data_IF_046354384211
#
_entry.id   IF_046354384211
#
_cell.length_a   1.000
_cell.length_b   1.000
_cell.length_c   1.000
_cell.angle_alpha   90.00
_cell.angle_beta   90.00
_cell.angle_gamma   90.00
#
_symmetry.space_group_name_H-M   'P 1'
#
loop_
_entity.id
_entity.type
_entity.pdbx_description
1 polymer ?
#
# COMPACT_ATOMS: atom_id res chain seq x y z
N UNK A 1 8.43 21.20 33.23
CA UNK A 1 8.98 19.97 33.28
C UNK A 1 8.89 18.95 31.85
N UNK A 2 7.79 18.70 31.71
CA UNK A 2 8.00 17.85 30.07
C UNK A 2 9.01 18.44 29.21
N UNK A 3 8.91 20.04 28.78
CA UNK A 3 9.53 20.76 27.68
C UNK A 3 11.28 20.17 28.10
N UNK A 4 11.33 20.21 29.35
CA UNK A 4 13.25 19.96 29.96
C UNK A 4 13.51 18.24 29.52
N UNK A 5 12.44 17.60 29.73
CA UNK A 5 12.76 16.34 29.19
C UNK A 5 12.68 16.52 27.72
N UNK A 6 11.91 16.75 27.45
CA UNK A 6 12.21 16.50 25.67
C UNK A 6 13.48 17.26 24.80
N UNK A 7 14.12 17.97 25.55
CA UNK A 7 15.48 18.63 25.49
C UNK A 7 16.28 17.98 25.88
N UNK A 8 16.55 17.37 26.51
CA UNK A 8 17.23 15.87 27.14
C UNK A 8 17.37 14.62 25.96
N UNK A 9 16.16 15.08 26.20
CA UNK A 9 16.00 13.47 25.43
C UNK A 9 16.83 13.74 24.05
N UNK A 10 16.13 15.00 23.60
CA UNK A 10 16.49 15.14 21.87
C UNK A 10 18.14 15.21 21.93
N UNK A 11 18.86 16.12 22.87
CA UNK A 11 20.62 16.15 23.26
C UNK A 11 20.96 15.14 23.34
N UNK A 12 20.13 13.83 24.30
CA UNK A 12 21.01 12.73 23.97
C UNK A 12 20.86 12.29 22.76
N UNK A 13 19.82 11.87 21.96
CA UNK A 13 19.52 11.10 20.91
C UNK A 13 19.96 11.31 19.40
N UNK A 14 20.18 13.21 19.11
CA UNK A 14 20.35 13.78 18.45
C UNK A 14 21.36 13.27 17.11
N UNK A 15 21.93 12.71 17.60
CA UNK A 15 23.46 11.81 17.02
C UNK A 15 23.51 10.32 16.39
N UNK A 16 22.06 9.45 16.93
CA UNK A 16 22.28 8.88 17.01
C UNK A 16 21.43 8.31 15.73
N UNK A 17 22.33 7.14 14.60
CA UNK A 17 22.12 6.97 13.41
C UNK A 17 20.82 5.54 13.20
N UNK A 18 20.98 4.79 14.68
CA UNK A 18 19.70 4.13 14.65
C UNK A 18 18.44 4.62 14.77
N UNK A 19 17.90 5.52 15.00
CA UNK A 19 17.08 6.56 15.20
C UNK A 19 16.43 6.46 13.64
N UNK A 20 14.83 6.58 13.11
CA UNK A 20 14.49 7.45 11.92
C UNK A 20 13.77 8.79 12.53
N UNK A 21 12.68 8.39 13.36
CA UNK A 21 11.78 9.22 13.90
C UNK A 21 11.18 9.33 15.29
N UNK A 22 10.65 10.37 15.93
CA UNK A 22 10.02 10.26 17.00
C UNK A 22 8.41 10.84 16.58
N UNK A 23 7.98 10.23 17.85
CA UNK A 23 6.63 10.67 17.93
C UNK A 23 6.67 11.81 19.21
N UNK A 24 4.97 12.17 19.64
CA UNK A 24 4.98 12.78 20.85
C UNK A 24 4.15 11.82 21.76
N UNK A 25 3.41 10.77 21.78
CA UNK A 25 2.87 9.69 22.27
C UNK A 25 2.69 8.69 21.56
N UNK A 26 3.52 7.59 22.33
CA UNK A 26 3.43 6.02 21.69
C UNK A 26 2.06 5.59 21.53
N UNK A 27 1.18 5.81 20.70
CA UNK A 27 0.01 5.08 20.60
C UNK A 27 -1.61 6.70 20.38
N UNK A 28 -1.02 7.71 20.96
CA UNK A 28 -1.94 8.36 21.02
C UNK A 28 -1.89 9.64 20.95
N UNK A 29 -1.30 10.40 19.94
CA UNK A 29 -1.36 12.05 19.34
C UNK A 29 -2.40 12.22 18.75
N UNK A 30 -3.36 11.95 18.45
CA UNK A 30 -4.78 11.96 18.20
C UNK A 30 -5.37 12.65 19.77
N UNK A 31 -5.32 11.93 20.89
CA UNK A 31 -5.68 12.26 22.04
C UNK A 31 -5.25 12.98 22.84
N UNK A 32 -3.74 13.42 22.95
CA UNK A 32 -3.02 14.78 22.80
C UNK A 32 -3.25 15.71 22.05
N UNK A 33 -3.86 15.85 21.25
CA UNK A 33 -4.29 16.73 20.32
C UNK A 33 -3.25 17.99 19.97
N UNK A 34 -3.43 18.40 18.55
CA UNK A 34 -2.01 19.00 17.98
C UNK A 34 -1.15 20.39 18.93
N UNK A 35 -2.20 20.93 20.01
CA UNK A 35 -1.50 21.89 20.95
C UNK A 35 -0.13 20.87 21.28
N UNK A 36 0.13 19.75 21.87
CA UNK A 36 0.72 19.21 22.79
C UNK A 36 1.62 18.70 21.52
N UNK A 37 1.75 17.95 20.41
CA UNK A 37 1.87 17.30 18.95
C UNK A 37 3.09 18.82 18.62
N UNK A 38 2.62 19.53 18.78
CA UNK A 38 3.35 20.85 17.70
C UNK A 38 4.95 21.47 18.69
N UNK A 39 3.72 21.37 20.16
CA UNK A 39 5.54 21.86 21.55
C UNK A 39 6.44 20.52 20.83
N UNK A 40 5.57 19.32 21.05
CA UNK A 40 7.10 18.18 21.10
C UNK A 40 7.82 18.73 19.86
N UNK A 41 7.34 18.55 18.59
CA UNK A 41 7.58 18.98 17.22
C UNK A 41 8.55 20.30 17.56
N UNK A 42 8.08 21.28 17.96
CA UNK A 42 8.93 22.66 17.92
C UNK A 42 9.89 22.46 18.85
N UNK A 43 9.89 21.75 20.10
CA UNK A 43 11.32 21.80 20.73
C UNK A 43 12.51 20.35 20.03
N UNK A 44 12.20 19.50 20.10
CA UNK A 44 12.78 18.32 19.03
C UNK A 44 13.48 19.08 18.17
N UNK A 45 12.53 19.65 17.04
CA UNK A 45 13.65 20.42 15.91
C UNK A 45 14.34 21.77 16.28
N UNK A 46 14.55 22.36 17.05
CA UNK A 46 15.12 23.15 17.90
C UNK A 46 16.70 22.47 18.64
N UNK A 47 16.88 20.86 18.89
CA UNK A 47 17.83 20.38 19.72
C UNK A 47 17.82 19.08 18.79
N UNK A 48 17.36 18.93 17.83
CA UNK A 48 17.32 17.42 16.86
C UNK A 48 17.18 17.82 15.58
N UNK A 49 17.81 18.26 14.96
CA UNK A 49 17.22 18.73 13.11
C UNK A 49 17.68 17.54 12.39
N UNK A 50 18.09 16.50 12.76
CA UNK A 50 18.35 15.16 12.47
C UNK A 50 16.84 14.00 11.88
N UNK A 51 16.46 13.89 12.65
CA UNK A 51 15.36 13.11 12.89
C UNK A 51 14.05 13.57 12.40
N UNK A 52 13.07 12.46 12.00
CA UNK A 52 11.65 12.60 11.71
C UNK A 52 10.93 13.13 12.66
N UNK A 53 9.82 13.92 12.99
CA UNK A 53 8.69 13.76 13.85
C UNK A 53 7.33 13.20 12.89
N UNK A 54 7.35 12.18 13.68
CA UNK A 54 5.81 11.99 12.84
C UNK A 54 4.49 12.17 13.81
N UNK A 55 3.36 12.16 13.38
CA UNK A 55 2.18 11.69 14.47
C UNK A 55 1.94 10.21 14.28
N UNK A 56 1.94 9.70 15.59
CA UNK A 56 1.13 8.14 15.60
C UNK A 56 -0.40 7.87 15.36
N UNK A 57 0.00 6.73 14.98
CA UNK A 57 -1.51 6.09 13.77
C UNK A 57 -2.57 6.60 14.59
N UNK A 58 -3.57 6.81 13.78
CA UNK A 58 -4.77 6.48 14.00
C UNK A 58 -5.35 5.31 13.87
N UNK A 59 -6.22 4.76 14.82
CA UNK A 59 -7.00 3.48 14.41
C UNK A 59 -7.36 3.28 13.21
N UNK A 60 -7.94 4.12 12.39
CA UNK A 60 -9.25 4.36 11.06
C UNK A 60 -9.07 5.54 10.49
N UNK A 61 -8.71 5.52 9.26
CA UNK A 61 -9.22 7.05 8.77
C UNK A 61 -10.58 7.07 8.63
N UNK A 62 -11.46 7.79 9.48
CA UNK A 62 -12.69 8.37 9.46
C UNK A 62 -12.91 9.36 8.60
N UNK A 63 -11.94 10.66 8.63
CA UNK A 63 -12.07 11.46 8.05
C UNK A 63 -11.13 11.96 6.43
N UNK A 64 -11.25 13.50 6.72
CA UNK A 64 -10.18 13.73 5.38
C UNK A 64 -8.86 13.52 5.57
N UNK A 65 -8.22 12.79 4.43
CA UNK A 65 -6.97 12.15 4.97
C UNK A 65 -5.76 12.82 5.23
N UNK A 66 -5.85 14.15 4.83
CA UNK A 66 -5.34 14.94 4.80
C UNK A 66 -5.54 16.19 6.51
N UNK A 67 -6.42 15.53 6.95
CA UNK A 67 -6.99 16.44 8.28
C UNK A 67 -6.02 17.12 9.03
N UNK A 68 -4.84 16.05 9.48
CA UNK A 68 -3.61 17.47 10.26
C UNK A 68 -3.00 18.47 9.35
N UNK A 69 -2.86 18.47 7.65
CA UNK A 69 -2.45 19.61 7.45
C UNK A 69 -3.51 20.50 7.41
N UNK A 70 -5.01 20.07 7.59
CA UNK A 70 -6.24 21.38 7.58
C UNK A 70 -6.46 22.09 9.04
N UNK A 71 -6.15 20.95 9.96
CA UNK A 71 -5.66 21.28 11.24
C UNK A 71 -4.81 21.73 11.64
N UNK A 72 -3.33 21.98 11.08
CA UNK A 72 -2.21 22.96 11.70
C UNK A 72 -1.26 22.04 12.05
N UNK A 73 -1.46 20.34 12.26
CA UNK A 73 -0.52 19.60 12.65
C UNK A 73 0.87 19.89 12.04
N UNK A 74 1.87 20.40 12.85
CA UNK A 74 3.36 20.35 12.37
C UNK A 74 4.17 19.21 11.80
N UNK A 75 3.82 17.88 12.26
CA UNK A 75 4.09 16.67 11.39
C UNK A 75 4.19 16.40 10.73
N UNK A 76 4.96 15.86 9.11
CA UNK A 76 4.77 16.35 7.68
C UNK A 76 3.86 14.86 8.08
N UNK A 77 3.67 13.46 8.43
CA UNK A 77 3.24 12.20 8.13
C UNK A 77 2.35 11.97 9.00
N UNK A 78 1.20 11.36 9.06
CA UNK A 78 0.75 10.72 9.42
C UNK A 78 0.19 9.36 9.78
N UNK A 79 0.39 8.95 10.80
CA UNK A 79 0.20 6.81 10.93
C UNK A 79 -1.26 6.82 10.57
N UNK A 80 -1.24 5.36 10.05
CA UNK A 80 -2.62 5.13 9.82
C UNK A 80 -2.21 3.37 10.20
N UNK A 81 -3.35 2.61 11.14
CA UNK A 81 -3.17 1.28 11.34
C UNK A 81 -4.11 0.32 10.22
N UNK A 82 -3.83 -1.04 10.32
CA UNK A 82 -4.73 -1.42 9.32
C UNK A 82 -5.21 -2.59 9.70
N UNK A 83 -5.08 -3.01 10.88
CA UNK A 83 -5.79 -4.11 11.87
C UNK A 83 -7.30 -4.49 11.25
N UNK A 84 -7.94 -3.15 11.81
CA UNK A 84 -9.18 -3.10 11.68
C UNK A 84 -9.56 -3.55 10.73
N UNK A 85 -8.97 -3.89 9.24
CA UNK A 85 -9.51 -4.56 8.06
C UNK A 85 -8.55 -6.13 8.03
N UNK A 86 -8.15 -6.71 8.80
CA UNK A 86 -7.86 -7.90 9.39
C UNK A 86 -8.59 -9.29 9.06
N UNK A 87 -9.95 -8.88 8.85
CA UNK A 87 -10.85 -9.65 8.85
C UNK A 87 -11.93 -9.70 7.35
N UNK A 88 -11.42 -8.91 6.94
CA UNK A 88 -12.16 -8.12 5.30
C UNK A 88 -11.27 -8.63 4.52
N UNK A 89 -12.02 -8.64 3.36
CA UNK A 89 -11.33 -9.11 1.97
C UNK A 89 -10.25 -8.49 1.77
N UNK A 90 -9.13 -9.40 1.44
CA UNK A 90 -7.51 -8.51 0.43
C UNK A 90 -7.62 -7.42 0.20
N UNK A 91 -9.07 -7.06 -0.93
CA UNK A 91 -9.16 -6.02 -1.40
C UNK A 91 -9.01 -4.54 -0.74
N UNK A 92 -9.85 -4.70 1.04
CA UNK A 92 -9.51 -3.35 2.06
C UNK A 92 -8.49 -3.32 1.98
N UNK A 93 -7.47 -3.98 1.56
CA UNK A 93 -5.75 -3.48 2.52
C UNK A 93 -5.44 -2.61 1.11
N UNK A 94 -5.89 -2.57 0.06
CA UNK A 94 -5.58 -1.54 -1.25
C UNK A 94 -6.43 -0.15 -1.36
N UNK A 95 -7.66 -0.54 -1.03
CA UNK A 95 -8.41 0.25 -0.41
C UNK A 95 -7.58 1.21 0.81
N UNK A 96 -7.24 0.96 1.60
CA UNK A 96 -6.44 1.65 2.81
C UNK A 96 -5.47 2.20 2.49
N UNK A 97 -4.90 1.73 1.41
CA UNK A 97 -3.19 2.14 1.21
C UNK A 97 -3.59 3.34 -0.04
N UNK A 98 -4.93 3.37 -1.00
CA UNK A 98 -5.20 4.30 -1.72
C UNK A 98 -5.50 5.28 -0.96
N UNK A 99 -6.54 5.06 0.20
CA UNK A 99 -7.16 6.47 0.82
C UNK A 99 -5.67 7.26 1.76
N UNK A 100 -5.06 6.05 2.37
CA UNK A 100 -3.54 6.40 3.32
C UNK A 100 -2.92 7.84 2.24
N UNK A 101 -2.70 6.80 0.48
CA UNK A 101 -2.10 7.90 -0.56
C UNK A 101 -2.80 9.20 -1.17
N UNK A 102 -3.72 9.18 -0.71
CA UNK A 102 -4.40 10.93 -0.85
C UNK A 102 -3.92 11.74 0.50
N UNK A 103 -3.35 11.27 1.45
CA UNK A 103 -3.25 11.95 2.40
C UNK A 103 -1.43 11.96 2.51
N UNK A 104 -1.06 12.77 3.45
CA UNK A 104 0.19 12.18 4.06
C UNK A 104 0.65 11.54 5.04
N UNK A 105 -0.13 10.19 4.56
CA UNK A 105 -0.02 8.97 5.54
C UNK A 105 0.32 7.51 5.26
N UNK A 106 1.63 7.45 6.30
CA UNK A 106 2.15 6.08 6.22
C UNK A 106 1.35 4.91 6.99
N UNK A 107 1.45 3.48 6.38
CA UNK A 107 1.36 2.61 7.18
C UNK A 107 1.95 3.18 8.59
N UNK A 108 1.69 2.64 10.02
CA UNK A 108 2.53 2.30 10.72
C UNK A 108 2.64 0.70 11.63
N UNK A 109 1.58 0.55 11.39
CA UNK A 109 0.82 -0.89 12.18
C UNK A 109 0.13 -1.63 11.16
N UNK A 110 0.29 -2.84 10.52
CA UNK A 110 -0.47 -3.60 9.63
C UNK A 110 -1.47 -4.57 10.19
N UNK A 111 -1.92 -5.30 9.28
CA UNK A 111 -2.61 -6.08 9.54
C UNK A 111 -1.79 -7.63 10.35
N UNK A 112 -1.49 -7.31 11.83
CA UNK A 112 -0.89 -7.99 12.39
C UNK A 112 -1.54 -8.43 13.90
N UNK A 113 -2.79 -8.17 13.54
CA UNK A 113 -3.53 -8.50 15.43
C UNK A 113 -3.59 -9.65 15.86
N UNK A 114 -3.81 -10.89 14.83
CA UNK A 114 -3.68 -12.40 14.38
C UNK A 114 -3.11 -13.11 15.26
N UNK A 115 -1.68 -12.70 15.74
CA UNK A 115 -0.62 -13.82 16.30
C UNK A 115 -0.75 -13.88 17.72
N UNK A 116 -0.57 -11.99 18.45
CA UNK A 116 -0.49 -12.10 20.06
C UNK A 116 -2.03 -11.68 20.31
N UNK A 117 -3.15 -11.19 19.63
CA UNK A 117 -4.24 -11.02 20.23
C UNK A 117 -5.06 -12.12 20.23
N UNK A 118 -4.67 -13.34 20.77
CA UNK A 118 -5.47 -14.73 20.48
C UNK A 118 -6.53 -14.80 21.42
N UNK A 119 -6.99 -13.83 22.33
CA UNK A 119 -8.35 -14.49 23.37
C UNK A 119 -9.10 -12.98 23.20
N UNK A 120 -9.33 -12.08 22.82
CA UNK A 120 -10.44 -10.94 23.24
C UNK A 120 -11.25 -10.50 22.27
N UNK A 121 -10.97 -11.06 21.02
CA UNK A 121 -11.84 -11.21 19.37
C UNK A 121 -11.54 -12.45 18.61
N UNK A 122 -10.80 -13.06 18.88
CA UNK A 122 -10.10 -13.92 17.66
C UNK A 122 -10.99 -15.49 18.07
N UNK A 123 -11.38 -16.06 17.96
CA UNK A 123 -11.80 -17.15 17.75
C UNK A 123 -10.01 -18.45 17.92
N UNK A 124 -10.44 -19.75 18.16
CA UNK A 124 -9.02 -20.46 18.61
C UNK A 124 -8.48 -20.20 17.18
N UNK A 125 -7.32 -20.05 17.43
CA UNK A 125 -5.58 -19.95 16.68
C UNK A 125 -5.90 -19.74 15.16
N UNK A 126 -5.62 -18.58 14.51
CA UNK A 126 -5.18 -18.61 13.34
C UNK A 126 -4.17 -19.17 12.52
N UNK A 127 -4.11 -19.87 11.92
CA UNK A 127 -2.97 -20.79 11.51
C UNK A 127 -1.49 -19.71 11.17
N UNK A 128 -0.55 -20.03 11.70
CA UNK A 128 0.80 -19.26 11.25
C UNK A 128 0.90 -18.78 9.99
N UNK A 129 0.24 -20.31 8.69
CA UNK A 129 0.07 -19.94 7.85
C UNK A 129 -0.81 -18.63 6.65
N UNK A 130 -2.21 -19.04 7.55
CA UNK A 130 -3.23 -17.38 7.58
C UNK A 130 -2.48 -16.29 7.44
N UNK A 131 -2.10 -16.28 8.83
CA UNK A 131 -0.81 -14.90 9.35
C UNK A 131 0.01 -14.25 8.40
N UNK A 132 0.75 -15.03 8.00
CA UNK A 132 1.77 -15.07 7.07
C UNK A 132 1.37 -14.50 5.63
N UNK A 133 0.08 -14.89 5.17
CA UNK A 133 -0.52 -14.65 4.25
C UNK A 133 -0.63 -13.21 4.45
N UNK A 134 -1.72 -12.58 5.14
CA UNK A 134 -2.30 -11.47 5.94
C UNK A 134 -1.05 -10.78 5.77
N UNK A 135 0.16 -10.51 6.50
CA UNK A 135 0.98 -10.10 6.29
C UNK A 135 1.59 -9.64 4.79
N UNK A 136 1.70 -10.45 4.10
CA UNK A 136 2.23 -10.59 2.77
C UNK A 136 1.36 -9.45 1.99
N UNK A 137 -0.09 -9.91 2.19
CA UNK A 137 -1.30 -8.77 1.29
C UNK A 137 -0.54 -7.45 1.72
N UNK A 138 -0.23 -7.33 3.09
CA UNK A 138 -0.33 -6.15 3.48
C UNK A 138 1.42 -5.13 3.24
N UNK A 139 2.11 -6.08 3.14
CA UNK A 139 3.06 -5.27 2.98
C UNK A 139 3.73 -5.32 1.38
N UNK A 140 3.64 -6.10 1.01
CA UNK A 140 3.41 -5.99 -0.89
C UNK A 140 2.29 -5.32 -1.58
N UNK A 141 0.91 -5.19 -0.97
CA UNK A 141 0.52 -4.32 -1.50
C UNK A 141 0.42 -2.63 -1.40
N UNK A 142 1.04 -2.32 -0.08
CA UNK A 142 1.82 -1.08 -0.01
C UNK A 142 3.18 -0.63 -0.47
N UNK A 143 3.52 -1.64 -0.37
CA UNK A 143 5.34 -2.22 -1.35
C UNK A 143 4.97 -1.56 -2.77
N UNK A 144 3.82 -2.15 -3.98
CA UNK A 144 3.36 -2.08 -5.16
C UNK A 144 2.96 -0.65 -5.32
N UNK A 145 1.88 -0.32 -4.66
CA UNK A 145 1.30 1.14 -4.50
C UNK A 145 2.33 1.86 -4.20
N UNK A 146 3.54 1.58 -3.48
CA UNK A 146 4.80 2.53 -3.05
C UNK A 146 4.50 3.56 -1.75
N UNK A 147 3.42 3.34 -0.93
CA UNK A 147 3.00 3.63 0.54
C UNK A 147 4.10 3.89 1.09
N UNK A 148 4.10 4.33 2.16
CA UNK A 148 5.27 4.70 3.40
C UNK A 148 4.75 3.45 4.24
N UNK A 149 5.58 2.50 4.99
CA UNK A 149 5.16 1.19 5.68
C UNK A 149 6.72 1.72 6.79
N UNK A 150 6.35 1.97 7.89
CA UNK A 150 6.64 1.63 8.96
C UNK A 150 6.54 0.06 9.69
N UNK A 151 7.63 -0.45 9.97
CA UNK A 151 7.23 -1.99 10.51
C UNK A 151 7.35 -1.75 11.77
N UNK A 152 6.21 -2.08 12.39
CA UNK A 152 6.14 -2.35 14.16
C UNK A 152 5.58 -3.40 14.85
N UNK A 153 6.48 -3.95 16.00
CA UNK A 153 6.14 -5.08 16.17
C UNK A 153 6.50 -6.62 15.40
N UNK A 154 6.30 -7.65 16.39
CA UNK A 154 6.71 -9.10 15.09
C UNK A 154 7.90 -9.41 14.48
N UNK A 155 9.22 -8.29 14.71
CA UNK A 155 9.93 -8.92 13.15
C UNK A 155 10.18 -9.93 13.18
N UNK A 156 10.48 -10.80 13.88
CA UNK A 156 10.76 -12.07 14.10
C UNK A 156 9.93 -13.36 12.61
N UNK A 157 8.54 -13.29 12.73
CA UNK A 157 7.38 -13.92 11.91
C UNK A 157 8.01 -13.30 10.44
N UNK A 158 8.16 -12.16 10.60
CA UNK A 158 7.79 -11.42 9.20
C UNK A 158 9.30 -10.71 8.49
N UNK A 159 10.34 -11.47 9.31
CA UNK A 159 11.58 -10.88 8.97
C UNK A 159 12.19 -11.81 7.63
N UNK A 160 11.82 -12.74 6.92
CA UNK A 160 11.46 -12.92 6.08
C UNK A 160 11.36 -12.17 4.73
N UNK A 161 10.26 -11.38 4.82
CA UNK A 161 9.57 -10.76 4.15
C UNK A 161 10.61 -9.36 3.74
N UNK A 162 10.99 -9.20 4.43
CA UNK A 162 12.51 -7.58 4.56
C UNK A 162 13.31 -8.27 3.55
N UNK A 163 13.39 -9.64 2.97
CA UNK A 163 14.87 -9.98 1.82
C UNK A 163 14.13 -9.53 0.58
N UNK A 164 13.12 -10.18 0.21
CA UNK A 164 12.93 -9.43 -0.95
C UNK A 164 12.12 -8.11 -1.36
N UNK A 165 11.97 -7.24 -0.63
CA UNK A 165 11.88 -5.61 -0.56
C UNK A 165 13.41 -5.51 -0.41
N UNK A 166 14.46 -5.59 0.64
CA UNK A 166 15.57 -5.33 0.29
C UNK A 166 16.54 -5.15 -0.91
N UNK A 167 16.47 -6.42 -1.62
CA UNK A 167 16.99 -6.39 -2.95
C UNK A 167 16.14 -5.77 -4.02
N UNK A 168 14.77 -5.59 -3.79
CA UNK A 168 13.99 -4.97 -4.83
C UNK A 168 14.21 -3.48 -5.11
N UNK A 169 14.60 -3.07 -3.51
CA UNK A 169 14.90 -1.84 -3.32
C UNK A 169 16.23 -1.21 -3.95
N UNK A 170 17.23 -2.02 -4.08
CA UNK A 170 18.52 -1.49 -4.58
C UNK A 170 18.29 -1.91 -6.24
N UNK A 171 16.99 -2.81 -6.90
CA UNK A 171 17.38 -2.67 -8.26
C UNK A 171 16.64 -1.48 -8.82
N UNK A 172 15.52 -0.90 -8.20
CA UNK A 172 14.68 -0.04 -8.36
C UNK A 172 14.95 1.40 -8.16
N UNK A 173 15.31 2.53 -9.48
CA UNK A 173 15.44 4.15 -8.85
C UNK A 173 14.00 4.93 -8.63
N UNK A 174 14.31 4.63 -7.36
CA UNK A 174 13.48 5.52 -6.67
C UNK A 174 13.23 6.68 -7.01
N UNK A 175 13.93 6.96 -7.55
CA UNK A 175 14.29 8.42 -7.83
C UNK A 175 13.21 9.26 -9.35
N UNK A 176 12.72 7.61 -10.21
CA UNK A 176 11.90 8.08 -11.27
C UNK A 176 10.38 7.99 -11.25
N UNK A 177 10.12 9.13 -11.08
CA UNK A 177 8.00 9.26 -11.24
C UNK A 177 7.81 7.74 -12.06
N UNK A 178 6.72 7.78 -11.61
CA UNK A 178 5.66 6.61 -11.60
C UNK A 178 4.45 7.30 -12.63
N UNK A 179 3.72 6.28 -12.80
CA UNK A 179 2.70 6.97 -14.12
C UNK A 179 1.30 7.18 -13.18
N UNK A 180 0.89 8.23 -13.25
CA UNK A 180 -1.00 8.57 -12.66
C UNK A 180 -2.16 7.52 -13.08
N UNK A 181 -2.20 7.03 -12.56
CA UNK A 181 -3.34 5.88 -12.99
C UNK A 181 -4.11 6.47 -14.07
N UNK A 182 -4.26 5.63 -14.69
CA UNK A 182 -5.38 6.22 -15.84
C UNK A 182 -7.04 6.48 -15.31
N UNK A 183 -7.29 5.76 -14.07
CA UNK A 183 -8.95 5.94 -13.33
C UNK A 183 -8.50 6.64 -12.52
N UNK A 184 -9.55 7.46 -12.05
CA UNK A 184 -9.73 8.08 -10.61
C UNK A 184 -10.95 7.34 -10.10
N UNK A 185 -11.61 7.39 -8.93
CA UNK A 185 -12.14 7.23 -8.23
C UNK A 185 -12.81 7.76 -6.75
N UNK A 186 -13.37 8.61 -6.99
CA UNK A 186 -14.31 10.03 -6.33
C UNK A 186 -14.66 9.55 -5.04
N UNK A 187 -14.26 10.11 -3.70
CA UNK A 187 -14.43 9.78 -2.28
C UNK A 187 -14.96 11.25 -1.79
N UNK A 188 -15.95 10.55 -0.61
CA UNK A 188 -16.16 11.92 0.93
C UNK A 188 -16.01 11.28 2.12
N UNK A 189 -16.03 12.45 3.19
CA UNK A 189 -16.06 11.56 4.00
C UNK A 189 -17.23 11.04 4.33
N UNK A 190 -18.40 10.80 3.37
CA UNK A 190 -19.06 9.59 4.21
C UNK A 190 -18.91 7.81 3.97
N UNK A 191 -17.97 7.64 2.87
CA UNK A 191 -16.95 6.51 2.31
C UNK A 191 -15.84 6.74 3.35
N UNK A 192 -15.34 7.54 4.63
CA UNK A 192 -14.33 7.31 5.05
C UNK A 192 -14.61 6.35 6.30
N UNK A 193 -15.45 5.81 7.00
CA UNK A 193 -15.50 4.69 8.14
C UNK A 193 -16.13 3.14 7.05
N UNK A 194 -15.38 2.86 8.21
CA UNK A 194 -14.92 1.38 7.23
C UNK A 194 -15.83 0.54 7.32
N UNK A 195 -17.26 0.51 7.52
CA UNK A 195 -18.63 -0.46 7.54
C UNK A 195 -19.10 0.60 6.05
N UNK A 196 -18.53 1.47 5.77
CA UNK A 196 -19.30 2.11 4.75
C UNK A 196 -18.47 1.90 3.13
N UNK A 197 -16.82 1.61 3.11
CA UNK A 197 -16.21 1.53 2.00
C UNK A 197 -16.28 0.04 1.30
N UNK A 198 -17.78 -1.07 1.70
CA UNK A 198 -17.95 -1.87 0.82
C UNK A 198 -17.79 -1.99 -0.10
N UNK A 199 -18.64 -0.72 -1.20
CA UNK A 199 -18.24 -0.33 -2.88
C UNK A 199 -16.87 -0.30 -3.12
N UNK A 200 -15.79 0.33 -2.25
CA UNK A 200 -14.84 -0.07 -2.81
C UNK A 200 -14.23 -0.91 -2.80
N UNK A 201 -14.62 -1.66 -1.68
CA UNK A 201 -13.94 -2.95 -2.29
C UNK A 201 -13.96 -3.89 -2.95
N UNK A 202 -15.40 -3.71 -3.23
CA UNK A 202 -15.70 -4.63 -4.63
C UNK A 202 -15.55 -3.75 -6.03
N UNK A 203 -15.08 -2.59 -6.14
CA UNK A 203 -14.42 -1.78 -7.09
C UNK A 203 -12.96 -2.39 -7.01
N UNK A 204 -12.32 -2.31 -5.81
CA UNK A 204 -10.61 -2.97 -5.76
C UNK A 204 -10.58 -4.43 -6.49
N UNK A 205 -11.81 -5.20 -5.78
CA UNK A 205 -11.89 -6.45 -6.07
C UNK A 205 -11.57 -6.77 -8.00
N UNK A 206 -12.65 -6.03 -8.57
CA UNK A 206 -12.75 -6.14 -9.79
C UNK A 206 -11.60 -5.49 -10.50
N UNK A 207 -11.25 -4.62 -10.13
CA UNK A 207 -10.02 -3.25 -10.99
C UNK A 207 -8.51 -5.02 -10.48
N UNK A 208 -8.28 -5.12 -9.49
CA UNK A 208 -7.41 -6.52 -9.26
C UNK A 208 -7.60 -7.63 -10.21
N UNK A 209 -8.75 -7.77 -10.66
CA UNK A 209 -8.68 -8.74 -11.60
C UNK A 209 -8.75 -9.24 -13.40
N UNK A 210 -9.03 -7.46 -13.61
CA UNK A 210 -7.76 -6.88 -14.88
C UNK A 210 -7.63 -5.94 -14.43
N UNK A 211 -5.76 -5.86 -14.15
CA UNK A 211 -5.13 -5.59 -13.22
C UNK A 211 -4.96 -3.49 -14.28
N UNK A 212 -5.81 -2.86 -13.90
CA UNK A 212 -5.84 -1.27 -14.04
C UNK A 212 -5.47 -0.88 -12.65
N UNK A 213 -5.01 0.06 -13.21
CA UNK A 213 -4.50 0.98 -11.88
C UNK A 213 -5.30 2.08 -11.34
N UNK A 214 -5.66 2.41 -10.51
CA UNK A 214 -6.56 4.03 -9.63
C UNK A 214 -6.29 4.64 -8.85
N UNK A 215 -6.58 5.72 -8.82
CA UNK A 215 -6.08 6.70 -7.76
C UNK A 215 -7.12 6.78 -6.90
N UNK A 216 -7.53 7.54 -5.86
CA UNK A 216 -8.53 8.30 -5.47
C UNK A 216 -8.68 9.45 -4.82
N UNK A 217 -9.53 10.45 -5.46
CA UNK A 217 -9.93 11.86 -5.32
C UNK A 217 -10.98 12.24 -4.25
N UNK A 218 -10.72 13.54 -3.83
CA UNK A 218 -11.16 13.83 -2.99
C UNK A 218 -12.80 14.95 -3.66
N UNK A 219 -13.88 13.89 -2.74
CA UNK A 219 -14.71 15.10 -3.23
C UNK A 219 -14.77 15.67 -4.63
N UNK A 220 -14.80 16.93 -4.67
CA UNK A 220 -15.11 17.89 -6.56
C UNK A 220 -13.13 18.10 -6.44
N UNK A 221 -12.29 17.48 -6.00
CA UNK A 221 -10.80 17.51 -6.50
C UNK A 221 -10.86 17.51 -8.00
N UNK A 222 -10.41 17.76 -8.45
CA UNK A 222 -10.24 17.76 -10.18
C UNK A 222 -9.30 16.44 -10.28
N UNK A 223 -9.59 16.21 -11.24
CA UNK A 223 -8.51 15.14 -11.85
C UNK A 223 -7.52 14.91 -12.23
N UNK A 224 -6.18 14.76 -11.76
CA UNK A 224 -4.58 14.95 -12.04
C UNK A 224 -4.52 14.44 -13.96
N UNK A 225 -3.59 15.39 -14.32
CA UNK A 225 -3.43 14.78 -16.01
C UNK A 225 -3.07 13.36 -15.95
N UNK A 226 -3.70 12.35 -17.32
CA UNK A 226 -3.51 11.40 -17.34
C UNK A 226 -4.86 10.50 -16.83
N UNK A 227 -5.33 11.28 -16.12
CA UNK A 227 -6.61 10.31 -15.79
C UNK A 227 -7.83 10.20 -17.27
N UNK A 228 -7.93 9.26 -17.53
CA UNK A 228 -8.78 9.04 -18.73
C UNK A 228 -10.25 8.76 -18.28
N UNK A 229 -10.73 8.27 -17.03
CA UNK A 229 -12.09 7.85 -16.61
C UNK A 229 -12.17 8.55 -14.80
N UNK A 230 -13.13 8.39 -14.73
CA UNK A 230 -13.62 9.42 -12.86
C UNK A 230 -14.97 8.45 -13.10
N UNK A 231 -15.16 7.04 -11.56
CA UNK A 231 -16.25 6.88 -11.14
C UNK A 231 -16.09 7.66 -9.87
N UNK A 232 -17.79 7.43 -9.38
CA UNK A 232 -18.30 8.60 -8.45
C UNK A 232 -18.57 7.39 -7.50
N UNK A 233 -17.95 6.90 -6.55
CA UNK A 233 -18.40 6.40 -5.78
C UNK A 233 -19.13 6.82 -4.75
N UNK A 234 -19.17 8.42 -4.42
CA UNK A 234 -19.99 8.31 -3.74
C UNK A 234 -21.74 8.17 -3.85
N UNK A 235 -21.79 8.19 -5.47
CA UNK A 235 -23.33 7.42 -5.67
C UNK A 235 -23.48 5.81 -5.45
N UNK A 236 -24.71 5.19 -5.25
CA UNK A 236 -24.98 3.97 -4.93
C UNK A 236 -24.74 3.39 -6.62
N UNK A 237 -24.16 2.30 -6.38
CA UNK A 237 -23.78 1.27 -7.92
C UNK A 237 -24.03 -0.22 -7.67
N UNK A 238 -25.12 -0.54 -8.09
CA UNK A 238 -25.25 -2.34 -7.95
C UNK A 238 -23.83 -2.94 -8.90
N UNK A 239 -23.87 -3.78 -8.42
CA UNK A 239 -22.48 -4.56 -9.38
C UNK A 239 -22.70 -4.91 -10.38
N UNK A 240 -23.56 -5.23 -11.23
CA UNK A 240 -23.97 -5.07 -12.24
C UNK A 240 -23.48 -4.06 -13.41
N UNK A 241 -23.86 -2.89 -12.33
CA UNK A 241 -23.39 -1.54 -13.03
C UNK A 241 -22.00 -1.17 -13.15
N UNK A 242 -21.08 -1.59 -11.26
CA UNK A 242 -20.12 -1.83 -11.55
C UNK A 242 -18.87 -2.86 -12.73
N UNK A 243 -19.49 -3.98 -13.06
CA UNK A 243 -18.46 -4.69 -14.23
C UNK A 243 -19.11 -4.14 -15.50
N UNK A 244 -20.21 -3.59 -15.43
CA UNK A 244 -20.21 -2.86 -16.99
C UNK A 244 -19.01 -1.76 -16.67
N UNK A 245 -18.93 -1.07 -15.85
CA UNK A 245 -17.82 0.04 -16.21
C UNK A 245 -16.56 -0.41 -16.19
N UNK A 246 -16.06 -1.91 -15.33
CA UNK A 246 -14.73 -2.16 -15.66
C UNK A 246 -14.51 -2.87 -17.01
N UNK A 247 -15.39 -3.33 -17.55
CA UNK A 247 -15.47 -3.87 -19.07
C UNK A 247 -15.28 -2.35 -20.29
N UNK A 248 -15.73 -1.59 -19.88
CA UNK A 248 -16.09 -0.76 -20.93
C UNK A 248 -14.32 0.15 -20.48
N UNK A 249 -14.25 0.24 -19.68
CA UNK A 249 -12.16 0.59 -19.20
C UNK A 249 -11.75 -0.05 -19.73
N UNK A 250 -11.43 -1.66 -19.50
CA UNK A 250 -10.63 -2.64 -20.02
C UNK A 250 -10.75 -2.40 -21.50
N UNK A 251 -12.11 -2.24 -22.01
CA UNK A 251 -11.70 -1.62 -23.50
C UNK A 251 -10.64 -0.71 -23.98
N UNK A 252 -11.26 0.46 -23.36
CA UNK A 252 -10.81 1.71 -23.59
C UNK A 252 -9.23 1.82 -23.12
N UNK A 253 -8.79 0.99 -22.47
CA UNK A 253 -7.51 1.14 -21.84
C UNK A 253 -6.68 -0.22 -22.33
N UNK A 254 -7.22 -0.77 -23.58
CA UNK A 254 -6.53 -2.40 -24.06
C UNK A 254 -5.28 -1.66 -24.70
N UNK A 255 -4.69 -0.77 -25.04
CA UNK A 255 -3.91 -0.65 -25.52
C UNK A 255 -2.59 -0.01 -24.28
N UNK A 256 -2.72 0.21 -23.27
CA UNK A 256 -1.93 0.67 -22.34
C UNK A 256 -2.13 0.32 -21.19
N UNK A 257 -2.52 -1.14 -21.30
CA UNK A 257 -2.40 -2.15 -19.86
C UNK A 257 -1.36 -2.83 -19.80
N UNK A 258 0.26 -3.06 -19.36
CA UNK A 258 0.52 -3.62 -19.07
C UNK A 258 0.83 -4.84 -18.60
N UNK A 259 -0.18 -5.45 -18.33
CA UNK A 259 -0.56 -6.70 -17.67
C UNK A 259 -1.60 -7.24 -18.13
N UNK A 260 -1.47 -8.52 -18.05
CA UNK A 260 -2.85 -9.13 -18.34
C UNK A 260 -2.62 -10.59 -17.52
N UNK A 261 -3.58 -11.08 -16.90
CA UNK A 261 -3.33 -11.86 -15.78
C UNK A 261 -4.56 -13.06 -16.28
N UNK A 262 -4.52 -14.08 -15.74
CA UNK A 262 -5.23 -15.48 -16.30
C UNK A 262 -6.85 -15.59 -15.07
N UNK A 263 -7.69 -15.60 -15.44
CA UNK A 263 -8.61 -16.09 -14.40
C UNK A 263 -7.91 -16.74 -13.17
N UNK A 264 -8.92 -16.39 -11.90
CA UNK A 264 -8.05 -16.90 -10.48
C UNK A 264 -7.07 -15.93 -10.17
N UNK A 265 -6.70 -14.84 -10.44
CA UNK A 265 -5.30 -14.02 -9.85
C UNK A 265 -5.94 -12.48 -9.73
N UNK A 266 -5.65 -11.75 -8.74
CA UNK A 266 -5.69 -10.32 -8.28
C UNK A 266 -4.01 -9.89 -8.66
N UNK A 267 -3.87 -8.47 -8.96
CA UNK A 267 -3.18 -7.64 -8.71
C UNK A 267 -3.12 -6.40 -8.60
N UNK A 268 -2.32 -5.98 -7.77
CA UNK A 268 -2.16 -4.33 -7.52
C UNK A 268 -0.66 -4.17 -8.22
N UNK A 269 -0.90 -3.09 -8.88
CA UNK A 269 1.07 -2.65 -9.47
C UNK A 269 1.01 -1.04 -9.85
N UNK A 270 2.17 -0.83 -9.74
CA UNK A 270 2.45 0.73 -10.35
C UNK A 270 3.87 0.56 -11.62
N UNK A 271 3.76 1.82 -12.82
CA UNK A 271 4.53 1.44 -13.57
C UNK A 271 5.32 2.72 -13.56
N UNK A 272 6.56 2.77 -14.12
CA UNK A 272 7.16 4.02 -14.16
C UNK A 272 6.73 4.99 -15.63
N UNK A 273 6.84 6.28 -15.20
CA UNK A 273 6.61 7.08 -16.72
C UNK A 273 6.88 6.32 -17.85
N UNK A 274 9.11 6.38 -17.65
CA UNK A 274 9.26 5.62 -19.00
C UNK A 274 8.76 4.35 -19.31
N UNK A 275 8.05 3.84 -18.29
CA UNK A 275 7.59 2.36 -18.92
C UNK A 275 9.06 1.34 -18.60
N UNK A 276 9.82 1.91 -17.70
CA UNK A 276 11.01 1.03 -17.36
C UNK A 276 10.84 -0.38 -16.42
N UNK A 277 10.31 0.43 -15.01
CA UNK A 277 10.16 -0.56 -13.94
C UNK A 277 8.86 -1.10 -13.45
N UNK A 278 8.30 -1.81 -13.59
CA UNK A 278 6.98 -2.26 -12.98
C UNK A 278 6.96 -2.87 -11.50
N UNK A 279 6.61 -2.72 -11.00
CA UNK A 279 6.33 -3.33 -9.57
C UNK A 279 4.74 -4.34 -9.51
N UNK A 280 4.82 -5.08 -9.26
CA UNK A 280 3.54 -5.76 -9.16
C UNK A 280 2.84 -7.09 -8.08
N UNK A 281 2.40 -6.87 -7.31
CA UNK A 281 1.56 -7.74 -6.59
C UNK A 281 0.21 -8.73 -6.96
N UNK A 282 1.12 -10.31 -6.98
CA UNK A 282 0.37 -10.83 -7.28
C UNK A 282 -0.40 -11.93 -6.47
N UNK A 283 -1.84 -11.75 -6.56
CA UNK A 283 -2.45 -13.06 -5.39
C UNK A 283 -3.27 -14.04 -6.26
N UNK A 284 -3.51 -15.02 -5.93
CA UNK A 284 -4.60 -16.28 -5.88
C UNK A 284 -5.80 -15.82 -5.12
N UNK A 285 -6.81 -15.71 -6.20
CA UNK A 285 -8.11 -15.55 -5.46
C UNK A 285 -8.52 -16.92 -4.50
N UNK A 286 -8.32 -18.24 -5.06
CA UNK A 286 -8.28 -18.95 -4.01
C UNK A 286 -6.67 -19.49 -3.24
N UNK A 287 -6.42 -19.25 -2.70
CA UNK A 287 -5.27 -19.52 -1.68
C UNK A 287 -4.81 -20.48 -0.99
N UNK A 288 -6.01 -21.31 -0.92
CA UNK A 288 -5.68 -22.79 -0.40
C UNK A 288 -5.27 -23.40 -1.81
N UNK A 289 -5.53 -23.33 -2.88
CA UNK A 289 -5.25 -24.40 -4.25
C UNK A 289 -5.40 -23.48 -5.13
N UNK A 290 -3.90 -22.54 -4.92
CA UNK A 290 -3.49 -21.62 -6.25
C UNK A 290 -3.07 -22.61 -7.40
N UNK A 291 -3.52 -22.35 -8.27
CA UNK A 291 -3.53 -22.82 -9.93
C UNK A 291 -2.11 -22.25 -10.28
N UNK A 292 -1.67 -22.80 -11.43
CA UNK A 292 -0.85 -21.97 -12.28
C UNK A 292 -1.26 -20.90 -12.38
N UNK A 293 -0.41 -19.92 -13.03
CA UNK A 293 -0.76 -18.25 -13.67
C UNK A 293 -0.34 -18.20 -14.98
N UNK A 294 -0.50 -17.83 -16.31
CA UNK A 294 0.10 -16.74 -16.85
C UNK A 294 -0.24 -15.41 -16.54
N UNK A 295 0.99 -14.31 -16.54
CA UNK A 295 1.04 -13.32 -16.95
C UNK A 295 1.64 -13.13 -18.45
N UNK A 296 0.86 -12.23 -18.91
CA UNK A 296 1.12 -11.28 -19.90
C UNK A 296 1.88 -10.22 -20.07
N UNK A 297 2.64 -9.74 -20.30
CA UNK A 297 3.86 -8.06 -20.07
C UNK A 297 3.48 -7.85 -21.54
N UNK A 298 2.96 -6.73 -21.51
CA UNK A 298 2.03 -5.88 -23.29
C UNK A 298 3.31 -4.34 -23.00
N UNK A 299 3.41 -3.65 -23.68
CA UNK A 299 3.42 -2.68 -24.65
C UNK A 299 4.59 -1.93 -23.46
N UNK A 300 5.68 -2.76 -23.54
CA UNK A 300 7.33 -3.05 -22.80
C UNK A 300 8.09 -1.78 -24.38
N UNK A 301 9.05 -1.33 -23.20
CA UNK A 301 9.88 -0.21 -24.25
C UNK A 301 10.12 -1.27 -25.12
N UNK A 302 10.68 -0.86 -26.40
CA UNK A 302 12.36 -1.38 -27.07
C UNK A 302 13.52 -1.41 -26.43
N UNK A 303 13.21 -1.81 -25.44
CA UNK A 303 14.72 -2.18 -24.69
C UNK A 303 14.95 -3.40 -23.91
N UNK A 304 16.25 -3.48 -23.80
CA UNK A 304 16.09 -4.51 -22.82
C UNK A 304 15.79 -4.85 -21.14
N UNK A 305 14.79 -5.05 -20.86
CA UNK A 305 14.46 -5.18 -19.11
C UNK A 305 15.09 -6.73 -18.52
N UNK A 306 15.00 -6.75 -17.83
CA UNK A 306 14.99 -7.61 -17.12
C UNK A 306 13.67 -7.87 -16.06
N UNK A 307 13.16 -9.27 -16.10
CA UNK A 307 11.91 -9.68 -15.13
C UNK A 307 12.26 -10.52 -14.43
N UNK A 308 11.89 -10.48 -13.02
CA UNK A 308 11.83 -11.62 -11.57
C UNK A 308 10.18 -11.55 -11.27
N UNK A 309 10.12 -12.67 -11.45
CA UNK A 309 8.71 -13.58 -10.58
C UNK A 309 9.46 -13.71 -8.94
N UNK A 310 9.20 -13.08 -7.84
CA UNK A 310 9.46 -13.73 -6.96
C UNK A 310 8.05 -14.50 -5.56
N UNK A 311 8.43 -15.79 -5.32
CA UNK A 311 7.71 -16.51 -4.35
C UNK A 311 7.94 -15.94 -3.27
N UNK A 312 7.04 -15.32 -3.16
CA UNK A 312 6.82 -14.90 -1.29
C UNK A 312 6.66 -15.98 -0.58
N UNK A 313 6.59 -16.83 -0.64
CA UNK A 313 6.01 -18.33 -0.26
C UNK A 313 7.50 -18.81 0.35
N UNK A 314 8.14 -18.72 -0.81
CA UNK A 314 9.45 -19.64 -0.53
C UNK A 314 10.52 -18.41 -0.27
N UNK A 315 10.53 -17.46 -0.77
CA UNK A 315 11.62 -16.45 -0.32
C UNK A 315 12.63 -16.52 -1.53
N UNK A 316 12.03 -16.92 -2.37
CA UNK A 316 13.02 -16.93 -3.52
C UNK A 316 12.64 -16.39 -5.11
N UNK A 317 13.23 -16.00 -6.35
CA UNK A 317 13.15 -16.27 -7.42
C UNK A 317 12.51 -17.49 -7.58
N UNK A 318 11.50 -17.40 -8.49
CA UNK A 318 10.68 -18.36 -9.07
C UNK A 318 10.77 -18.37 -10.73
N UNK A 319 10.74 -17.29 -11.32
CA UNK A 319 10.77 -16.90 -12.68
C UNK A 319 12.53 -15.83 -12.83
N UNK A 320 13.45 -15.97 -13.49
CA UNK A 320 14.24 -14.78 -14.10
C UNK A 320 14.50 -14.61 -15.38
N UNK A 321 14.22 -13.84 -16.09
CA UNK A 321 14.41 -13.81 -17.71
C UNK A 321 14.76 -11.88 -18.37
N UNK A 322 15.66 -11.95 -19.18
CA UNK A 322 15.03 -11.05 -20.30
C UNK A 322 14.08 -10.56 -21.09
N UNK A 323 13.33 -9.47 -21.35
CA UNK A 323 12.03 -8.91 -21.77
C UNK A 323 12.51 -7.87 -22.79
N UNK A 324 12.01 -7.74 -23.67
CA UNK A 324 11.71 -6.33 -24.57
C UNK A 324 10.21 -6.69 -25.65
N UNK A 325 9.75 -5.43 -25.23
CA UNK A 325 8.20 -4.94 -26.03
C UNK A 325 7.15 -6.13 -25.13
N UNK A 326 7.16 -7.17 -25.81
CA UNK A 326 6.10 -8.13 -24.92
C UNK A 326 6.86 -9.63 -24.39
N UNK A 327 6.24 -10.09 -23.20
CA UNK A 327 6.60 -11.25 -22.75
C UNK A 327 5.57 -12.46 -22.05
N UNK A 328 5.34 -13.75 -22.07
CA UNK A 328 4.74 -14.24 -21.44
C UNK A 328 5.28 -14.79 -19.70
N UNK A 329 5.03 -14.92 -18.69
CA UNK A 329 5.56 -15.31 -17.72
C UNK A 329 4.79 -16.25 -16.88
N UNK A 330 4.91 -17.99 -17.03
CA UNK A 330 4.04 -18.56 -16.11
C UNK A 330 5.21 -18.91 -14.93
N UNK A 331 3.71 -18.94 -13.61
CA UNK A 331 4.23 -19.60 -12.38
C UNK A 331 3.02 -19.90 -11.63
N UNK A 332 3.47 -20.24 -10.39
CA UNK A 332 2.03 -21.02 -9.82
C UNK A 332 2.77 -22.02 -8.95
N UNK A 333 1.76 -22.54 -7.68
CA UNK A 333 2.42 -23.45 -6.23
C UNK A 333 2.29 -22.45 -5.24
N UNK A 334 2.41 -21.19 -5.33
CA UNK A 334 2.03 -20.54 -4.39
C UNK A 334 0.99 -19.38 -4.18
N UNK A 335 0.60 -19.07 -3.29
CA UNK A 335 -0.85 -18.27 -3.25
C UNK A 335 -0.14 -16.22 -3.59
N UNK A 336 0.86 -16.06 -3.18
CA UNK A 336 1.89 -14.90 -3.90
C UNK A 336 2.94 -14.87 -4.30
N UNK A 337 2.97 -14.26 -5.41
CA UNK A 337 4.34 -13.34 -5.63
C UNK A 337 4.68 -11.70 -5.88
N UNK A 338 5.49 -11.36 -6.11
CA UNK A 338 5.94 -9.85 -6.67
C UNK A 338 6.96 -10.07 -8.08
N UNK A 339 6.06 -9.72 -9.05
CA UNK A 339 6.86 -8.96 -10.39
C UNK A 339 7.53 -7.98 -10.13
N UNK A 340 8.73 -7.78 -10.49
CA UNK A 340 9.82 -6.85 -11.22
C UNK A 340 10.25 -6.75 -12.26
N UNK A 341 9.83 -5.63 -13.10
CA UNK A 341 10.52 -5.27 -14.20
C UNK A 341 11.52 -3.91 -13.88
N UNK A 342 12.20 -4.18 -14.37
CA UNK A 342 13.49 -3.44 -14.44
C UNK A 342 14.14 -3.01 -15.42
N UNK A 343 14.91 -1.81 -15.80
CA UNK A 343 16.68 -1.57 -16.42
C UNK A 343 17.67 -2.47 -16.25
N UNK A 344 18.53 -2.85 -17.13
CA UNK A 344 19.60 -4.15 -16.80
C UNK A 344 20.63 -3.12 -15.94
#
# INVERSE_FOLDING_TARGET
MFGNYVRQFALVFRDETGISSFTASGEGDFACGKTLVNFVHDLLRQYDPNHLVLCEPHHEVVQHPNYYVHEGWKPLLGGVRSYFVDHRPPEAIGVEYRIAAMGHLFMAEGCFYGYLGGNLHMGPEMPIRAYRRRVRETVYTGFALRNPLLWTWEERVVEDERRVMAEIRQLVDWSKPFRTPPLAIRVSAELMPADRREPLYRMEDLLSQVPISSLYLWEDEPAPPGVQAVWDARQPAEVTQMLTLVREWTNLLADELPLQLEPGWACTYSWSEDGTTLLAFLRAKDSDHPARARLRLRHLPSMPLNCRVYDLERGQIAVERRIEREAEVEFGGSPHYFLLVYPQ
#
